data_IF_751044912777
#
_entry.id   IF_751044912777
#
_cell.length_a   1.000
_cell.length_b   1.000
_cell.length_c   1.000
_cell.angle_alpha   90.00
_cell.angle_beta   90.00
_cell.angle_gamma   90.00
#
_symmetry.space_group_name_H-M   'P 1'
#
loop_
_entity.id
_entity.type
_entity.pdbx_description
1 polymer ?
#
# COMPACT_ATOMS: atom_id res chain seq x y z
N UNK A 1 3.76 -5.99 2.18
CA UNK A 1 3.31 -4.68 1.17
C UNK A 1 1.88 -4.20 1.89
N UNK A 2 2.00 -2.36 1.89
CA UNK A 2 0.80 -1.82 2.25
C UNK A 2 -0.14 -1.03 1.22
N UNK A 3 -0.97 -1.46 1.05
CA UNK A 3 -1.43 -0.44 -0.13
C UNK A 3 -2.75 0.76 0.15
N UNK A 4 -2.57 1.85 0.22
CA UNK A 4 -3.00 3.25 0.58
C UNK A 4 -3.87 3.62 -0.23
N UNK A 5 -4.81 3.92 0.06
CA UNK A 5 -5.90 4.89 -1.08
C UNK A 5 -5.19 6.59 -1.26
N UNK A 6 -4.85 7.29 -0.49
CA UNK A 6 -4.24 8.41 -0.40
C UNK A 6 -3.04 8.37 0.54
N UNK A 7 -2.13 9.59 -0.09
CA UNK A 7 -1.52 9.77 1.02
C UNK A 7 -1.63 10.77 2.40
N UNK A 8 -1.58 9.71 3.52
CA UNK A 8 -1.72 10.19 4.92
C UNK A 8 -0.11 9.84 5.36
N UNK A 9 0.39 11.28 5.85
CA UNK A 9 1.93 11.61 6.54
C UNK A 9 2.03 10.79 7.82
N UNK A 10 0.91 10.72 8.81
CA UNK A 10 0.85 9.48 10.07
C UNK A 10 1.27 8.04 9.60
N UNK A 11 0.49 7.64 8.70
CA UNK A 11 0.76 6.64 8.32
C UNK A 11 1.85 6.27 7.48
N UNK A 12 2.21 7.11 6.69
CA UNK A 12 3.63 7.24 6.04
C UNK A 12 5.05 6.94 7.09
N UNK A 13 5.12 8.03 8.17
CA UNK A 13 5.78 8.66 9.40
C UNK A 13 5.90 7.00 9.64
N UNK A 14 5.07 5.96 9.82
CA UNK A 14 4.96 4.86 11.09
C UNK A 14 5.16 3.67 9.93
N UNK A 15 5.15 3.66 9.04
CA UNK A 15 6.14 2.47 7.97
C UNK A 15 7.03 2.46 7.32
N UNK A 16 7.32 3.78 7.50
CA UNK A 16 9.35 4.35 6.86
C UNK A 16 9.86 3.57 8.18
N UNK A 17 9.65 3.37 9.11
CA UNK A 17 10.22 2.93 10.62
C UNK A 17 10.40 0.96 10.64
N UNK A 18 9.66 0.38 9.59
CA UNK A 18 9.82 -0.93 9.21
C UNK A 18 10.01 -1.10 8.22
N UNK A 19 11.73 -1.77 8.34
CA UNK A 19 12.38 -2.59 7.11
C UNK A 19 11.87 -3.33 6.32
N UNK A 20 10.98 -4.29 6.97
CA UNK A 20 10.38 -5.31 5.71
C UNK A 20 9.10 -4.82 5.05
N UNK A 21 8.69 -3.10 5.45
CA UNK A 21 7.15 -3.13 5.48
C UNK A 21 7.32 -1.72 3.98
N UNK A 22 7.17 -2.09 3.14
CA UNK A 22 6.95 -1.02 1.84
C UNK A 22 5.27 -0.99 1.96
N UNK A 23 4.98 0.60 1.84
CA UNK A 23 4.06 1.27 1.58
C UNK A 23 3.97 1.58 -0.08
N UNK A 24 2.65 1.33 -1.06
CA UNK A 24 2.36 1.87 -1.91
C UNK A 24 1.05 2.70 -1.95
N UNK A 25 0.63 3.42 -3.11
CA UNK A 25 -0.41 4.15 -3.37
C UNK A 25 -1.27 3.41 -4.32
N UNK A 26 -2.39 2.83 -4.42
CA UNK A 26 -3.26 2.40 -5.02
C UNK A 26 -2.66 2.75 -6.69
N UNK A 27 -3.21 3.98 -6.98
CA UNK A 27 -2.52 4.37 -8.21
C UNK A 27 -1.38 4.23 -8.83
N UNK A 28 -0.20 3.97 -7.96
CA UNK A 28 1.13 3.28 -8.55
C UNK A 28 1.29 1.93 -8.53
N UNK A 29 -0.31 0.90 -8.29
CA UNK A 29 -0.25 -0.64 -7.91
C UNK A 29 0.45 -0.82 -9.14
N UNK A 30 1.94 -1.81 -9.60
CA UNK A 30 2.03 -2.35 -10.89
C UNK A 30 1.85 -3.77 -10.48
N UNK A 31 1.73 -4.53 -11.26
CA UNK A 31 1.69 -6.13 -10.91
C UNK A 31 3.07 -6.94 -10.90
N UNK A 32 4.05 -6.42 -11.00
CA UNK A 32 5.68 -6.34 -10.45
C UNK A 32 5.32 -6.51 -8.81
N UNK A 33 5.00 -5.35 -8.52
CA UNK A 33 5.09 -5.12 -7.20
C UNK A 33 3.93 -6.59 -6.69
N UNK A 34 2.86 -6.88 -6.92
CA UNK A 34 2.22 -7.95 -6.52
C UNK A 34 2.92 -8.99 -6.76
N UNK A 35 3.58 -9.48 -7.51
CA UNK A 35 3.89 -10.96 -7.44
C UNK A 35 5.73 -10.89 -6.59
N UNK A 36 5.87 -9.31 -6.72
CA UNK A 36 7.45 -9.90 -5.59
C UNK A 36 7.41 -9.86 -3.85
N UNK A 37 6.02 -9.15 -4.03
CA UNK A 37 5.67 -9.52 -1.88
C UNK A 37 5.25 -10.20 -1.75
N UNK A 38 5.52 -11.23 -0.58
CA UNK A 38 4.80 -12.44 0.48
C UNK A 38 3.63 -12.24 0.80
N UNK A 39 3.06 -10.78 0.71
CA UNK A 39 2.18 -10.55 1.46
C UNK A 39 1.90 -9.13 0.67
N UNK A 40 -0.20 -8.87 1.30
CA UNK A 40 -0.12 -7.49 0.71
C UNK A 40 -1.74 -7.04 1.37
N UNK A 41 -1.46 -6.11 1.79
CA UNK A 41 -2.62 -6.12 2.95
C UNK A 41 -3.00 -4.75 1.80
N UNK A 42 -4.77 -4.36 1.84
CA UNK A 42 -5.25 -3.81 0.99
C UNK A 42 -6.06 -2.78 2.49
N UNK A 43 -5.95 -1.26 2.43
CA UNK A 43 -6.68 -1.26 3.20
C UNK A 43 -8.36 -0.50 2.80
N UNK A 44 -9.16 -0.73 3.31
CA UNK A 44 -10.62 -0.77 3.08
C UNK A 44 -11.05 0.61 1.83
N UNK A 45 -10.57 1.95 2.21
CA UNK A 45 -10.83 2.59 1.19
C UNK A 45 -9.87 2.81 0.38
N UNK A 46 -8.88 1.74 -0.19
CA UNK A 46 -7.88 1.71 -1.42
C UNK A 46 -8.57 0.59 -2.15
N UNK A 47 -9.44 -0.25 -1.40
CA UNK A 47 -10.05 -0.93 -1.89
C UNK A 47 -11.40 -1.14 -3.01
N UNK A 48 -12.13 0.10 -2.41
CA UNK A 48 -13.05 1.04 -2.94
C UNK A 48 -12.62 2.03 -4.34
N UNK A 49 -11.65 2.56 -4.10
CA UNK A 49 -10.95 3.14 -4.81
C UNK A 49 -10.73 2.22 -6.15
N UNK A 50 -10.20 0.76 -5.84
CA UNK A 50 -10.06 0.04 -7.47
C UNK A 50 -11.72 -0.19 -7.70
N UNK A 51 -12.83 -0.68 -6.97
CA UNK A 51 -13.56 -1.12 -7.87
C UNK A 51 -14.94 -0.51 -8.06
N UNK A 52 -13.97 1.00 -7.97
CA UNK A 52 -15.01 2.03 -8.94
C UNK A 52 -14.92 2.17 -10.55
#
# INVERSE_FOLDING_TARGET
MVVLDKKDENLIKSFRNLPKVKYLLVDYLNPYDLMHHDKIVFLESALKSINK
#
